data_IF_973269462549
#
_entry.id   IF_973269462549
#
_cell.length_a   1.000
_cell.length_b   1.000
_cell.length_c   1.000
_cell.angle_alpha   90.00
_cell.angle_beta   90.00
_cell.angle_gamma   90.00
#
_symmetry.space_group_name_H-M   'P 1'
#
loop_
_entity.id
_entity.type
_entity.pdbx_description
1 polymer ?
#
# COMPACT_ATOMS: atom_id res chain seq x y z
N UNK A 1 -5.71 -19.89 2.02
CA UNK A 1 -6.12 -18.59 1.85
C UNK A 1 -6.08 -19.15 0.34
N UNK A 2 -7.24 -19.79 -0.30
CA UNK A 2 -7.52 -20.18 -1.72
C UNK A 2 -7.77 -19.11 -2.53
N UNK A 3 -7.66 -18.86 -3.67
CA UNK A 3 -7.87 -17.89 -4.13
C UNK A 3 -9.58 -16.86 -4.34
N UNK A 4 -9.65 -15.37 -3.78
CA UNK A 4 -10.40 -14.88 -3.26
C UNK A 4 -10.79 -14.70 -1.47
N UNK A 5 -10.07 -16.10 -0.93
CA UNK A 5 -10.34 -15.98 0.32
C UNK A 5 -9.49 -15.13 1.36
N UNK A 6 -10.09 -14.43 1.72
CA UNK A 6 -10.21 -12.89 2.43
C UNK A 6 -9.64 -13.44 4.07
N UNK A 7 -8.41 -12.75 4.69
CA UNK A 7 -7.75 -13.41 6.29
C UNK A 7 -8.80 -13.20 7.00
N UNK A 8 -8.95 -13.98 8.04
CA UNK A 8 -10.25 -13.66 9.14
C UNK A 8 -10.32 -12.42 10.10
N UNK A 9 -11.07 -11.66 9.95
CA UNK A 9 -10.86 -9.87 10.84
C UNK A 9 -10.47 -9.09 9.38
N UNK A 10 -10.33 -9.46 8.30
CA UNK A 10 -10.17 -7.89 7.39
C UNK A 10 -11.10 -7.91 6.38
N UNK A 11 -11.25 -6.41 6.22
CA UNK A 11 -12.03 -6.24 4.37
C UNK A 11 -11.10 -6.05 3.61
N UNK A 12 -11.53 -6.53 2.55
CA UNK A 12 -11.05 -6.44 0.92
C UNK A 12 -11.62 -5.50 0.40
N UNK A 13 -10.06 -4.69 0.32
CA UNK A 13 -10.78 -2.75 0.23
C UNK A 13 -11.71 -1.91 0.96
N UNK A 14 -10.82 -1.10 1.91
CA UNK A 14 -11.36 -0.22 2.95
C UNK A 14 -12.08 0.99 2.49
N UNK A 15 -11.96 1.23 0.84
CA UNK A 15 -12.60 2.07 0.15
C UNK A 15 -11.20 3.57 0.73
N UNK A 16 -10.61 3.52 0.93
CA UNK A 16 -9.46 4.59 1.49
C UNK A 16 -9.26 5.20 -0.03
N UNK A 17 -9.19 6.72 -0.52
CA UNK A 17 -8.77 7.57 -1.01
C UNK A 17 -7.22 8.01 -0.82
N UNK A 18 -6.74 8.38 -1.72
CA UNK A 18 -5.32 8.53 -1.69
C UNK A 18 -4.52 9.10 -2.84
N UNK A 19 -4.85 11.10 -2.80
CA UNK A 19 -4.42 11.69 -4.22
C UNK A 19 -2.66 11.86 -3.63
N UNK A 20 -2.31 11.46 -4.66
CA UNK A 20 -1.18 10.99 -5.32
C UNK A 20 -0.43 12.39 -5.15
N UNK A 21 -1.32 13.28 -6.31
CA UNK A 21 -0.71 14.52 -6.70
C UNK A 21 -0.76 15.73 -5.74
N UNK A 22 -1.32 15.70 -4.49
CA UNK A 22 -1.57 16.38 -3.50
C UNK A 22 -0.36 16.14 -2.78
N UNK A 23 -0.08 14.46 -2.52
CA UNK A 23 1.09 13.99 -1.96
C UNK A 23 2.26 14.68 -2.15
N UNK A 24 2.79 14.56 -3.36
CA UNK A 24 3.47 14.95 -4.29
C UNK A 24 4.01 16.36 -4.06
N UNK A 25 2.84 17.33 -4.14
CA UNK A 25 2.70 18.89 -4.37
C UNK A 25 3.04 19.14 -3.16
N UNK A 26 2.52 18.57 -1.77
CA UNK A 26 2.76 19.30 -0.38
C UNK A 26 4.32 18.38 0.23
N UNK A 27 4.88 17.51 -0.77
CA UNK A 27 5.92 17.11 -0.38
C UNK A 27 5.79 15.61 0.94
N UNK A 28 4.60 15.54 1.03
CA UNK A 28 4.61 14.29 1.82
C UNK A 28 4.82 12.78 1.18
N UNK A 29 5.20 12.64 0.08
CA UNK A 29 5.47 11.77 -0.86
C UNK A 29 6.56 12.53 -1.96
N UNK A 30 8.01 12.96 -1.81
CA UNK A 30 8.65 13.25 -3.07
C UNK A 30 8.87 12.00 -4.10
N UNK A 31 9.28 12.98 -5.20
CA UNK A 31 9.34 12.05 -6.66
C UNK A 31 10.78 11.04 -6.72
N UNK A 32 11.30 11.30 -6.08
CA UNK A 32 12.85 10.96 -5.88
C UNK A 32 12.69 10.04 -4.00
N UNK A 33 11.98 9.73 -3.76
CA UNK A 33 11.49 8.61 -2.77
C UNK A 33 11.68 7.73 -2.78
N UNK A 34 12.65 7.05 -2.05
CA UNK A 34 13.16 5.25 -2.21
C UNK A 34 11.63 4.49 -2.73
N UNK A 35 10.93 4.74 -1.81
CA UNK A 35 9.61 3.98 -2.02
C UNK A 35 9.16 4.11 -3.55
N UNK A 36 9.64 5.25 -4.49
CA UNK A 36 9.01 5.25 -5.71
C UNK A 36 10.05 4.00 -6.59
N UNK A 37 11.07 3.44 -6.38
CA UNK A 37 11.88 2.69 -6.49
C UNK A 37 10.61 1.08 -6.85
N UNK A 38 9.91 0.90 -5.41
CA UNK A 38 9.53 0.03 -5.46
C UNK A 38 8.14 -0.12 -5.88
N UNK A 39 7.58 1.05 -6.61
CA UNK A 39 6.55 1.41 -7.22
C UNK A 39 6.64 1.64 -8.05
N UNK A 40 7.17 1.56 -8.95
CA UNK A 40 7.78 2.10 -10.77
C UNK A 40 7.86 0.51 -11.61
N UNK A 41 7.05 0.71 -12.15
CA UNK A 41 7.63 -0.74 -13.09
C UNK A 41 8.62 -0.75 -14.04
N UNK A 42 9.88 -1.15 -14.23
CA UNK A 42 10.45 -1.17 -15.11
C UNK A 42 10.41 -1.11 -16.40
N UNK A 43 10.70 -0.58 -17.72
CA UNK A 43 10.42 -0.39 -19.36
C UNK A 43 9.86 1.10 -19.57
N UNK A 44 10.49 0.74 -20.97
CA UNK A 44 9.86 2.13 -22.01
C UNK A 44 8.68 2.44 -21.73
N UNK A 45 7.75 1.97 -21.36
CA UNK A 45 6.16 2.52 -21.05
C UNK A 45 6.06 3.11 -19.65
N UNK A 46 6.35 2.40 -18.66
CA UNK A 46 6.53 3.16 -17.47
C UNK A 46 6.51 4.74 -17.27
N UNK A 47 7.33 4.95 -18.37
CA UNK A 47 8.52 6.57 -18.66
C UNK A 47 7.84 7.53 -18.86
N UNK A 48 6.38 6.84 -20.09
CA UNK A 48 5.57 8.03 -21.05
C UNK A 48 4.07 8.00 -19.84
N UNK A 49 3.67 6.94 -18.91
CA UNK A 49 2.73 7.12 -18.54
C UNK A 49 2.73 7.50 -17.24
N UNK A 50 3.28 8.95 -16.18
CA UNK A 50 3.71 9.22 -15.17
C UNK A 50 2.14 9.23 -14.29
N UNK A 51 1.63 8.69 -14.66
CA UNK A 51 -0.02 8.53 -13.96
C UNK A 51 0.21 7.15 -12.89
N UNK A 52 -0.19 7.13 -11.74
CA UNK A 52 -0.27 5.54 -11.33
C UNK A 52 -0.72 4.48 -11.66
N UNK A 53 -1.38 4.79 -12.68
CA UNK A 53 -2.22 3.44 -13.09
C UNK A 53 -0.72 2.50 -13.55
N UNK A 54 0.60 2.98 -13.75
CA UNK A 54 1.90 1.99 -14.75
C UNK A 54 2.72 1.66 -13.56
N UNK A 55 2.52 1.98 -12.37
CA UNK A 55 2.75 1.67 -11.04
C UNK A 55 2.96 0.38 -10.49
N UNK A 56 3.92 -0.31 -9.92
CA UNK A 56 3.60 -1.99 -9.51
C UNK A 56 2.38 -2.15 -8.31
N UNK A 57 2.16 -2.65 -7.57
CA UNK A 57 0.94 -2.70 -6.63
C UNK A 57 1.05 -2.21 -5.67
N UNK A 58 0.49 -0.91 -5.14
CA UNK A 58 0.85 -0.44 -4.00
C UNK A 58 0.07 -1.06 -3.07
N UNK A 59 -0.31 -1.79 -1.49
CA UNK A 59 -1.08 -2.35 -0.68
C UNK A 59 -1.67 -1.41 0.09
N UNK A 60 -3.14 -1.49 0.78
CA UNK A 60 -3.44 -0.24 1.36
C UNK A 60 -2.66 -0.14 2.76
N UNK A 61 -2.18 -1.47 3.14
CA UNK A 61 -1.29 -1.33 4.50
C UNK A 61 -0.36 -0.28 4.39
N UNK A 62 0.38 0.41 3.01
CA UNK A 62 1.43 0.77 3.25
C UNK A 62 1.12 2.04 3.26
N UNK A 63 0.05 2.81 3.07
CA UNK A 63 -0.29 3.94 3.55
C UNK A 63 -0.85 4.38 4.99
N UNK A 64 -0.42 5.25 5.66
CA UNK A 64 -2.04 5.76 6.83
C UNK A 64 -2.89 6.18 6.25
N UNK A 65 -3.66 6.25 7.38
CA UNK A 65 -5.23 7.04 7.18
C UNK A 65 -5.00 8.46 6.57
N UNK A 66 -3.74 9.23 6.66
CA UNK A 66 -3.81 10.40 6.42
C UNK A 66 -2.62 10.33 5.34
N UNK A 67 -2.19 9.75 4.67
CA UNK A 67 -1.61 9.30 3.47
C UNK A 67 -0.37 8.67 3.34
N UNK A 68 0.40 9.08 4.74
CA UNK A 68 1.83 8.59 5.05
C UNK A 68 2.12 7.41 4.70
N UNK A 69 3.29 7.06 4.43
CA UNK A 69 4.27 5.70 4.70
C UNK A 69 3.85 5.21 5.88
N UNK A 70 3.80 4.32 5.77
CA UNK A 70 3.44 3.23 7.24
C UNK A 70 4.46 3.21 8.08
N UNK A 71 6.03 2.55 7.06
CA UNK A 71 7.14 2.37 8.32
C UNK A 71 7.41 3.60 8.36
N UNK A 72 7.81 4.75 7.66
CA UNK A 72 7.96 5.76 7.84
C UNK A 72 7.34 6.77 9.03
N UNK A 73 5.67 6.67 9.03
CA UNK A 73 5.05 7.42 9.99
C UNK A 73 5.37 6.59 11.76
N UNK A 74 5.92 5.21 11.27
CA UNK A 74 6.14 4.04 12.92
C UNK A 74 7.57 5.00 13.19
N UNK A 75 8.69 5.24 11.97
CA UNK A 75 10.18 5.72 12.25
C UNK A 75 10.05 7.38 12.91
N UNK A 76 9.12 8.19 12.51
CA UNK A 76 8.74 9.56 12.91
C UNK A 76 8.36 9.43 14.47
N UNK A 77 7.11 8.80 14.15
CA UNK A 77 6.53 8.38 15.44
C UNK A 77 7.22 7.59 17.04
N UNK A 78 8.76 7.23 16.88
CA UNK A 78 9.38 6.56 17.21
C UNK A 78 8.75 4.85 18.28
N UNK A 79 7.61 4.71 17.45
CA UNK A 79 6.90 3.62 17.65
C UNK A 79 7.46 1.95 16.91
N UNK A 80 7.43 1.09 17.94
CA UNK A 80 7.77 -0.29 17.46
C UNK A 80 6.53 -1.07 17.76
N UNK A 81 6.27 -2.17 16.66
CA UNK A 81 5.43 -3.05 16.72
C UNK A 81 5.46 -4.13 16.62
N UNK A 82 4.89 -4.96 18.22
CA UNK A 82 4.77 -5.89 18.75
C UNK A 82 4.54 -7.04 18.07
N UNK A 83 3.00 -6.49 17.54
CA UNK A 83 2.01 -7.50 17.50
C UNK A 83 0.96 -6.67 16.00
N UNK A 84 0.24 -7.38 15.43
CA UNK A 84 -0.56 -6.83 14.13
C UNK A 84 -1.85 -5.47 14.58
N UNK A 85 -1.97 -5.46 16.02
CA UNK A 85 -2.52 -4.70 16.27
C UNK A 85 -2.27 -2.96 15.87
N UNK A 86 -0.70 -3.53 16.86
CA UNK A 86 -0.19 -1.86 17.30
C UNK A 86 0.29 -1.51 15.28
N UNK A 87 0.19 -2.13 14.60
CA UNK A 87 0.25 -1.62 13.22
C UNK A 87 -1.06 -0.94 12.50
N UNK A 88 -1.60 -1.81 13.15
CA UNK A 88 -3.20 -1.45 12.67
C UNK A 88 -3.64 -0.06 13.15
N UNK A 89 -3.00 0.57 14.27
CA UNK A 89 -3.01 1.70 15.29
C UNK A 89 -2.18 2.75 14.35
N UNK A 90 -1.12 2.29 14.45
CA UNK A 90 0.11 3.37 13.51
C UNK A 90 -1.02 3.62 11.81
N UNK A 91 -1.53 2.38 11.54
CA UNK A 91 -2.35 2.87 10.05
C UNK A 91 -3.72 3.84 10.20
N UNK A 92 -4.36 3.35 11.13
CA UNK A 92 -5.69 4.09 11.43
C UNK A 92 -6.48 4.01 10.93
N UNK A 93 -6.71 2.89 9.86
CA UNK A 93 -7.37 2.23 9.02
C UNK A 93 -8.21 1.12 9.21
N UNK A 94 -9.56 0.89 8.72
CA UNK A 94 -9.95 -0.79 9.11
C UNK A 94 -8.90 -1.89 8.58
N UNK A 95 -8.78 -2.92 8.96
CA UNK A 95 -7.63 -4.02 9.12
C UNK A 95 -8.45 -4.28 7.63
N UNK A 96 -7.24 -4.20 6.33
CA UNK A 96 -7.56 -4.71 4.98
C UNK A 96 -6.53 -4.86 4.11
N UNK A 97 -6.89 -5.82 3.48
CA UNK A 97 -5.55 -6.79 2.89
C UNK A 97 -5.74 -6.11 1.60
N UNK A 98 -6.54 -5.22 1.37
CA UNK A 98 -6.29 -4.62 -0.38
C UNK A 98 -6.16 -4.10 -0.82
N UNK A 99 -5.92 -3.44 -1.89
CA UNK A 99 -4.82 -2.66 -2.70
C UNK A 99 -5.37 -1.27 -3.44
N UNK A 100 -4.55 -0.67 -3.83
CA UNK A 100 -4.60 1.37 -3.94
C UNK A 100 -4.95 0.80 -5.79
N UNK A 101 -6.07 1.16 -6.35
CA UNK A 101 -6.60 1.28 -7.75
C UNK A 101 -6.40 2.70 -8.40
N UNK A 102 -6.27 3.50 -9.59
CA UNK A 102 -6.52 4.64 -10.34
C UNK A 102 -8.24 4.37 -10.53
N UNK A 103 -8.68 5.19 -9.90
CA UNK A 103 -9.98 6.01 -10.22
C UNK A 103 -9.79 6.95 -10.84
N UNK A 104 -10.34 6.76 -12.51
CA UNK A 104 -10.21 7.46 -13.28
C UNK A 104 -11.85 8.60 -12.64
N UNK A 105 -12.62 8.87 -12.13
CA UNK A 105 -13.81 9.51 -11.65
C UNK A 105 -13.20 10.51 -11.24
N UNK A 106 -11.94 10.17 -9.80
CA UNK A 106 -12.04 11.02 -9.05
C UNK A 106 -10.43 11.93 -9.35
N UNK A 107 -9.96 10.95 -10.20
CA UNK A 107 -8.14 11.09 -10.47
C UNK A 107 -7.46 10.91 -9.70
N UNK A 108 -8.16 10.10 -8.69
CA UNK A 108 -7.11 9.72 -6.76
C UNK A 108 -6.82 7.50 -7.16
N UNK A 109 -6.15 7.39 -6.01
CA UNK A 109 -5.93 5.97 -6.37
C UNK A 109 -7.01 5.73 -4.62
N UNK A 110 -8.35 4.53 -5.20
CA UNK A 110 -8.70 3.76 -4.33
C UNK A 110 -8.47 2.81 -3.77
N UNK A 111 -9.14 2.41 -2.53
CA UNK A 111 -8.38 0.92 -1.84
C UNK A 111 -9.55 0.42 -2.76
N UNK A 112 -9.62 -0.93 -3.35
CA UNK A 112 -9.91 -1.74 -3.92
C UNK A 112 -10.03 -3.47 -3.69
N UNK A 113 -10.67 -4.33 -3.69
CA UNK A 113 -10.46 -5.71 -3.72
C UNK A 113 -9.44 -6.52 -4.42
N UNK A 114 -8.81 -7.31 -3.25
CA UNK A 114 -8.36 -8.41 -4.55
C UNK A 114 -9.39 -9.21 -4.81
N UNK A 115 -8.50 -9.18 -6.28
CA UNK A 115 -9.94 -10.28 -7.38
C UNK A 115 -8.65 -11.41 -7.77
N UNK A 116 -7.63 -11.55 -8.10
CA UNK A 116 -6.82 -12.04 -8.34
C UNK A 116 -5.57 -12.35 -8.56
N UNK A 117 -4.60 -13.34 -9.16
CA UNK A 117 -3.43 -13.95 -8.94
C UNK A 117 -2.92 -12.97 -9.71
N UNK A 118 -2.67 -11.73 -9.85
CA UNK A 118 -1.67 -10.76 -10.60
C UNK A 118 -0.83 -9.49 -10.10
N UNK A 119 -0.66 -9.66 -8.92
CA UNK A 119 -0.30 -8.82 -8.30
C UNK A 119 1.11 -8.59 -8.21
N UNK A 120 2.10 -7.58 -7.80
CA UNK A 120 3.06 -7.48 -7.90
C UNK A 120 3.40 -7.67 -5.93
N UNK A 121 4.44 -8.35 -5.59
CA UNK A 121 4.66 -8.69 -4.19
C UNK A 121 5.86 -7.35 -3.91
N UNK A 122 5.12 -6.43 -3.44
CA UNK A 122 5.33 -4.96 -3.20
C UNK A 122 5.88 -5.21 -1.46
N UNK A 123 5.19 -6.18 -0.59
CA UNK A 123 5.27 -5.90 0.65
C UNK A 123 7.00 -5.87 0.91
N UNK A 124 8.23 -5.29 1.27
CA UNK A 124 9.33 -5.56 2.13
C UNK A 124 9.33 -4.30 3.61
N UNK A 125 10.49 -4.67 3.79
CA UNK A 125 10.66 -4.05 4.87
C UNK A 125 10.59 -2.50 4.57
N UNK A 126 10.78 -1.92 4.11
CA UNK A 126 10.99 -0.71 3.47
C UNK A 126 9.36 0.08 3.16
N UNK A 127 8.40 -0.76 2.73
CA UNK A 127 7.19 -0.57 2.40
C UNK A 127 5.93 -1.19 3.55
N UNK A 128 6.32 -2.06 4.23
CA UNK A 128 5.59 -3.02 4.41
C UNK A 128 5.62 -3.10 6.28
N UNK A 129 4.84 -2.18 7.36
CA UNK A 129 5.31 -2.28 8.48
C UNK A 129 5.33 -3.97 9.49
N UNK A 130 4.25 -4.35 8.67
CA UNK A 130 4.17 -5.42 9.48
C UNK A 130 5.95 -6.58 8.99
N UNK A 131 5.93 -5.96 7.80
CA UNK A 131 7.54 -7.15 7.34
C UNK A 131 8.30 -6.23 8.26
N UNK A 132 8.58 -5.03 8.06
CA UNK A 132 9.57 -4.01 9.37
C UNK A 132 9.62 -4.67 10.27
N UNK A 133 8.76 -5.12 11.20
CA UNK A 133 8.64 -4.85 12.44
C UNK A 133 8.56 -6.83 12.66
N UNK A 134 8.94 -7.52 11.52
CA UNK A 134 9.01 -9.11 11.56
C UNK A 134 7.85 -9.92 12.38
N UNK A 135 6.26 -9.24 11.49
CA UNK A 135 5.23 -9.69 11.73
C UNK A 135 4.86 -9.96 10.63
N UNK A 136 3.98 -11.33 9.99
CA UNK A 136 3.12 -11.51 9.08
C UNK A 136 2.35 -10.30 8.40
N UNK A 137 2.59 -10.24 7.22
CA UNK A 137 1.79 -9.69 6.03
C UNK A 137 0.54 -10.00 5.67
N UNK A 138 -0.77 -9.04 6.01
CA UNK A 138 -2.14 -9.41 5.91
C UNK A 138 -2.45 -9.81 4.46
N UNK A 139 -1.58 -9.42 3.40
CA UNK A 139 -1.80 -9.68 2.13
C UNK A 139 -2.13 -11.05 1.84
N UNK A 140 -2.36 -11.80 1.78
CA UNK A 140 -2.44 -13.36 0.76
C UNK A 140 -1.77 -13.77 0.29
N UNK A 141 -1.61 -14.96 0.47
CA UNK A 141 0.09 -15.39 -0.68
C UNK A 141 -0.72 -15.33 -2.10
N UNK A 142 -1.75 -16.01 -2.10
CA UNK A 142 -2.87 -15.99 -3.49
C UNK A 142 -2.61 -15.00 -4.30
N UNK A 143 -2.63 -13.96 -3.93
CA UNK A 143 -2.69 -12.45 -4.52
C UNK A 143 -1.45 -11.98 -5.21
N UNK A 144 -0.20 -12.58 -4.77
CA UNK A 144 0.75 -12.21 -5.33
C UNK A 144 1.13 -13.42 -6.92
N UNK A 145 1.77 -12.50 -8.03
CA UNK A 145 1.77 -13.29 -8.98
C UNK A 145 3.74 -14.08 -8.70
#
# INVERSE_FOLDING_TARGET
TMAGEVPEGFVNGCGFEFDVKEAEKSGKMAKDDPIQEHYKKKGFFGAITGAFGDKKTMYCHHLTKDGELTVRAALAGGKTCAKPEDVWEVIGKPMCCGRMAYDSKTGKLKCGGLVQKDHDDTCNKETCLFLASGLPCPTPKWAHK
#
